data_IF_232300951591
#
_entry.id   IF_232300951591
#
_cell.length_a   1.000
_cell.length_b   1.000
_cell.length_c   1.000
_cell.angle_alpha   90.00
_cell.angle_beta   90.00
_cell.angle_gamma   90.00
#
_symmetry.space_group_name_H-M   'P 1'
#
loop_
_entity.id
_entity.type
_entity.pdbx_description
1 polymer ?
#
# COMPACT_ATOMS: atom_id res chain seq x y z
N UNK A 1 17.03 -28.69 36.07
CA UNK A 1 16.52 -28.15 34.70
C UNK A 1 15.32 -27.91 35.65
N UNK A 2 14.54 -26.64 35.13
CA UNK A 2 13.85 -26.07 35.34
C UNK A 2 12.90 -25.81 33.78
N UNK A 3 12.05 -26.04 33.61
CA UNK A 3 11.17 -25.78 32.08
C UNK A 3 10.17 -24.60 32.58
N UNK A 4 11.18 -23.56 32.30
CA UNK A 4 9.84 -22.34 32.68
C UNK A 4 8.99 -22.25 31.16
N UNK A 5 7.96 -22.42 31.37
CA UNK A 5 6.52 -22.79 30.85
C UNK A 5 6.22 -21.26 30.58
N UNK A 6 5.99 -20.47 29.77
CA UNK A 6 6.29 -18.71 29.45
C UNK A 6 4.86 -18.98 29.33
N UNK A 7 3.68 -19.22 30.23
CA UNK A 7 2.48 -18.73 30.10
C UNK A 7 1.85 -17.39 30.56
N UNK A 8 1.98 -17.11 29.26
CA UNK A 8 1.73 -15.69 29.21
C UNK A 8 0.07 -15.11 29.88
N UNK A 9 0.48 -15.07 31.00
CA UNK A 9 -0.85 -14.20 31.97
C UNK A 9 -1.10 -12.83 31.41
N UNK A 10 -2.17 -13.02 30.80
CA UNK A 10 -3.14 -11.87 30.20
C UNK A 10 -3.46 -11.02 31.75
N UNK A 11 -3.18 -9.93 31.81
CA UNK A 11 -3.91 -9.24 32.88
C UNK A 11 -4.76 -9.42 33.16
N UNK A 12 -5.73 -9.54 33.97
CA UNK A 12 -6.71 -9.53 34.56
C UNK A 12 -7.57 -7.86 34.41
N UNK A 13 -8.60 -8.09 33.98
CA UNK A 13 -8.83 -6.53 33.81
C UNK A 13 -9.44 -5.60 34.91
N UNK A 14 -8.84 -5.95 36.19
CA UNK A 14 -9.22 -5.63 37.25
C UNK A 14 -8.31 -4.56 38.02
N UNK A 15 -6.39 -4.65 37.53
CA UNK A 15 -5.93 -3.28 37.89
C UNK A 15 -5.55 -2.42 37.23
N UNK A 16 -6.43 -1.92 36.23
CA UNK A 16 -6.62 -0.74 35.36
C UNK A 16 -7.34 0.47 36.28
N UNK A 17 -8.49 0.07 37.66
CA UNK A 17 -9.12 1.14 38.26
C UNK A 17 -8.61 1.37 38.93
N UNK A 18 -7.46 0.96 39.58
CA UNK A 18 -6.44 1.63 40.62
C UNK A 18 -5.58 2.59 41.15
N UNK A 19 -5.11 2.84 39.56
CA UNK A 19 -4.18 4.03 38.97
C UNK A 19 -4.75 5.74 39.10
N UNK A 20 -5.99 5.83 39.47
CA UNK A 20 -6.58 6.96 39.21
C UNK A 20 -6.94 7.81 40.19
N UNK A 21 -6.34 7.63 41.71
CA UNK A 21 -6.55 8.12 42.78
C UNK A 21 -4.77 8.04 43.55
N UNK A 22 -4.08 9.18 42.82
CA UNK A 22 -3.08 9.82 43.91
C UNK A 22 -2.86 10.88 43.17
N UNK A 23 -3.00 12.32 44.11
CA UNK A 23 -2.35 13.40 44.19
C UNK A 23 -2.51 14.12 42.74
N UNK A 24 -3.21 15.48 43.49
CA UNK A 24 -3.62 16.74 43.03
C UNK A 24 -2.33 17.65 44.38
N UNK A 25 -1.42 18.22 44.01
CA UNK A 25 -1.23 20.15 43.48
C UNK A 25 0.21 20.11 43.71
N UNK A 26 1.05 20.73 43.10
CA UNK A 26 0.92 22.21 42.85
C UNK A 26 2.15 22.83 41.62
N UNK A 27 1.65 23.58 41.07
CA UNK A 27 2.28 24.40 39.87
C UNK A 27 3.85 24.70 40.02
N UNK A 28 4.27 25.07 38.49
CA UNK A 28 4.12 26.22 37.56
C UNK A 28 4.89 25.75 36.70
N UNK A 29 4.03 26.70 35.49
CA UNK A 29 4.36 27.14 33.80
C UNK A 29 5.85 27.19 33.38
N UNK A 30 5.60 26.27 32.16
CA UNK A 30 6.22 27.46 30.84
C UNK A 30 5.23 26.25 29.61
N UNK A 31 4.40 27.46 28.50
CA UNK A 31 3.68 27.42 27.67
C UNK A 31 3.98 26.60 26.38
N UNK A 32 2.57 25.79 25.94
CA UNK A 32 2.48 25.43 24.46
C UNK A 32 2.07 23.43 23.85
N UNK A 33 1.78 23.62 22.92
CA UNK A 33 0.49 22.65 23.53
C UNK A 33 -0.35 21.32 23.15
N UNK A 34 -0.64 20.66 23.46
CA UNK A 34 -1.50 19.29 23.41
C UNK A 34 -0.87 17.77 23.58
N UNK A 35 -1.55 17.21 24.63
CA UNK A 35 -1.46 16.09 25.07
C UNK A 35 -3.01 14.90 24.30
N UNK A 36 -2.50 14.45 23.20
CA UNK A 36 -3.14 13.68 22.66
C UNK A 36 -3.73 12.41 23.96
N UNK A 37 -5.18 12.81 24.06
CA UNK A 37 -5.92 11.49 24.64
C UNK A 37 -6.30 10.56 23.75
N UNK A 38 -5.42 9.46 24.15
CA UNK A 38 -5.53 8.02 23.72
C UNK A 38 -7.32 7.41 23.84
N UNK A 39 -7.44 7.42 22.04
CA UNK A 39 -8.82 6.83 21.93
C UNK A 39 -9.24 5.77 22.86
N UNK A 40 -10.42 5.49 23.82
CA UNK A 40 -10.59 4.37 24.11
C UNK A 40 -10.84 2.71 23.32
N UNK A 41 -10.36 2.02 23.30
CA UNK A 41 -11.10 0.64 22.66
C UNK A 41 -12.52 0.44 22.26
N UNK A 42 -13.21 0.70 23.40
CA UNK A 42 -14.65 0.49 23.57
C UNK A 42 -15.18 1.62 22.48
N UNK A 43 -14.78 2.47 21.79
CA UNK A 43 -15.62 3.54 20.99
C UNK A 43 -15.06 3.20 19.99
N UNK A 44 -14.59 2.23 19.50
CA UNK A 44 -14.02 1.90 17.73
C UNK A 44 -14.96 0.60 17.50
N UNK A 45 -16.12 0.09 18.65
CA UNK A 45 -16.65 -0.81 17.93
C UNK A 45 -18.25 -0.88 17.64
N UNK A 46 -18.16 0.08 17.76
CA UNK A 46 -20.12 0.46 17.61
C UNK A 46 -20.42 0.95 16.11
N UNK A 47 -20.21 0.96 15.25
CA UNK A 47 -20.04 1.33 14.01
C UNK A 47 -19.69 0.72 12.72
N UNK A 48 -20.27 -0.32 12.71
CA UNK A 48 -19.52 -1.38 11.68
C UNK A 48 -20.95 -1.94 10.81
N UNK A 49 -22.22 -1.58 11.17
CA UNK A 49 -23.34 -2.23 10.74
C UNK A 49 -24.36 -1.59 10.20
N UNK A 50 -24.08 0.12 9.67
CA UNK A 50 -24.90 1.19 8.98
C UNK A 50 -24.39 1.25 7.80
N UNK A 51 -25.17 0.89 6.71
CA UNK A 51 -24.92 1.48 5.34
C UNK A 51 -23.59 0.85 4.51
N UNK A 52 -24.15 -0.26 3.69
CA UNK A 52 -23.18 -0.29 2.94
C UNK A 52 -23.57 -0.20 1.65
N UNK A 53 -23.03 1.50 1.11
CA UNK A 53 -23.01 2.10 -0.13
C UNK A 53 -22.08 1.36 -0.90
N UNK A 54 -22.30 1.21 -2.14
CA UNK A 54 -21.17 0.77 -2.81
C UNK A 54 -20.23 2.00 -2.66
N UNK A 55 -19.43 1.17 -2.98
CA UNK A 55 -17.82 2.17 -3.05
C UNK A 55 -17.96 2.83 -4.41
N UNK A 56 -18.53 2.87 -5.24
CA UNK A 56 -18.49 3.19 -6.50
C UNK A 56 -19.50 3.68 -6.66
N UNK A 57 -19.42 4.98 -8.06
CA UNK A 57 -20.79 5.00 -8.91
C UNK A 57 -20.80 4.61 -9.66
N UNK A 58 -21.93 4.45 -10.24
CA UNK A 58 -22.02 4.16 -11.96
C UNK A 58 -22.01 5.46 -12.45
N UNK A 59 -21.59 5.71 -13.19
CA UNK A 59 -21.55 7.12 -14.24
C UNK A 59 -23.15 6.76 -14.99
N UNK A 60 -23.79 8.01 -15.56
CA UNK A 60 -24.84 8.29 -16.44
C UNK A 60 -24.76 7.34 -17.71
N UNK A 61 -23.50 6.90 -17.93
CA UNK A 61 -22.98 5.87 -18.90
C UNK A 61 -22.80 4.55 -18.23
N UNK A 62 -24.01 3.70 -18.22
CA UNK A 62 -23.66 2.37 -17.86
C UNK A 62 -22.68 1.17 -17.67
N UNK A 63 -21.97 1.67 -18.59
CA UNK A 63 -20.41 1.03 -18.71
C UNK A 63 -19.66 1.60 -18.10
N UNK A 64 -19.90 2.42 -17.33
CA UNK A 64 -18.61 3.15 -16.54
C UNK A 64 -18.62 3.43 -14.98
N UNK A 65 -18.05 2.68 -13.87
CA UNK A 65 -18.31 2.75 -12.65
C UNK A 65 -17.05 3.78 -12.31
N UNK A 66 -17.03 4.80 -11.86
CA UNK A 66 -16.12 5.71 -10.94
C UNK A 66 -15.89 5.50 -9.51
N UNK A 67 -14.77 4.97 -9.10
CA UNK A 67 -14.34 4.81 -8.02
C UNK A 67 -14.24 5.91 -6.78
N UNK A 68 -13.23 7.10 -7.46
CA UNK A 68 -12.57 8.00 -7.07
C UNK A 68 -12.24 9.18 -7.94
N UNK A 69 -12.46 10.11 -7.08
CA UNK A 69 -11.79 11.44 -7.85
C UNK A 69 -10.89 12.27 -7.02
N UNK A 70 -9.49 12.38 -7.55
CA UNK A 70 -8.42 13.28 -7.34
C UNK A 70 -8.36 14.82 -7.76
N UNK A 71 -8.22 16.18 -7.22
CA UNK A 71 -7.68 17.33 -7.69
C UNK A 71 -6.11 16.82 -7.62
N UNK A 72 -5.16 16.97 -8.63
CA UNK A 72 -3.42 17.17 -8.51
C UNK A 72 -3.85 19.13 -9.11
N UNK A 73 -2.58 19.21 -8.57
CA UNK A 73 -2.46 21.31 -8.65
C UNK A 73 -1.70 21.15 -9.68
N UNK A 74 -0.59 20.42 -9.42
CA UNK A 74 0.67 20.52 -10.35
C UNK A 74 1.19 19.17 -10.91
N UNK A 75 0.36 18.79 -12.35
CA UNK A 75 1.25 17.35 -12.65
C UNK A 75 1.76 18.47 -13.65
N UNK A 76 3.26 17.55 -13.80
CA UNK A 76 3.87 17.37 -15.12
C UNK A 76 3.29 16.95 -16.31
N UNK A 77 2.30 17.26 -17.06
CA UNK A 77 1.90 16.71 -18.52
C UNK A 77 2.76 16.54 -19.19
N UNK A 78 2.78 15.26 -20.28
CA UNK A 78 3.34 14.76 -21.78
C UNK A 78 3.57 16.01 -22.69
N UNK A 79 2.20 16.79 -22.78
CA UNK A 79 1.73 17.43 -23.61
C UNK A 79 1.13 18.93 -23.75
N UNK A 80 1.35 19.56 -22.50
CA UNK A 80 1.30 20.88 -22.29
C UNK A 80 1.34 21.76 -21.36
N UNK A 81 2.58 21.37 -20.69
CA UNK A 81 3.06 21.64 -19.28
C UNK A 81 2.70 21.52 -18.09
N UNK A 82 2.99 22.21 -17.12
CA UNK A 82 2.46 21.92 -15.50
C UNK A 82 0.63 22.43 -15.36
N UNK A 83 0.10 21.79 -15.22
CA UNK A 83 -1.42 21.89 -14.87
C UNK A 83 -2.49 21.10 -13.73
N UNK A 84 -3.27 22.01 -13.49
CA UNK A 84 -4.64 21.24 -12.63
C UNK A 84 -4.97 20.10 -13.23
N UNK A 85 -5.13 19.11 -12.76
CA UNK A 85 -6.14 17.78 -13.31
C UNK A 85 -7.20 17.27 -12.58
N UNK A 86 -8.34 17.30 -12.70
CA UNK A 86 -9.09 15.66 -11.91
C UNK A 86 -8.52 14.29 -12.68
N UNK A 87 -8.29 13.59 -11.99
CA UNK A 87 -8.21 12.13 -12.08
C UNK A 87 -9.49 10.92 -11.52
N UNK A 88 -10.11 10.88 -12.37
CA UNK A 88 -10.89 9.77 -12.27
C UNK A 88 -10.25 8.56 -12.25
N UNK A 89 -10.78 7.73 -11.17
CA UNK A 89 -10.02 6.16 -11.13
C UNK A 89 -11.50 5.30 -11.23
N UNK A 90 -11.24 4.31 -12.00
CA UNK A 90 -12.66 3.56 -11.83
C UNK A 90 -12.58 2.18 -12.86
N UNK A 91 -13.41 1.61 -13.49
CA UNK A 91 -13.74 0.56 -13.89
C UNK A 91 -14.31 1.05 -15.13
N UNK A 92 -14.10 0.81 -16.12
CA UNK A 92 -15.29 0.57 -17.70
C UNK A 92 -15.52 -1.09 -17.90
N UNK A 93 -16.37 -1.48 -19.00
CA UNK A 93 -16.86 -1.99 -19.85
C UNK A 93 -16.37 -2.42 -20.93
N UNK A 94 -15.32 -3.64 -21.50
CA UNK A 94 -14.68 -3.92 -22.98
C UNK A 94 -15.48 -3.56 -24.12
N UNK A 95 -16.83 -3.03 -24.03
CA UNK A 95 -18.04 -2.63 -25.41
C UNK A 95 -17.28 -0.96 -25.29
N UNK A 96 -16.71 0.04 -24.40
CA UNK A 96 -15.82 1.02 -24.44
C UNK A 96 -14.91 1.21 -24.86
N UNK A 97 -14.02 -0.05 -25.08
CA UNK A 97 -12.45 -0.05 -25.71
C UNK A 97 -12.15 0.78 -26.80
N UNK A 98 -13.23 0.62 -28.03
CA UNK A 98 -13.08 1.40 -29.23
C UNK A 98 -13.62 2.52 -28.65
N UNK A 99 -13.97 2.91 -27.77
CA UNK A 99 -14.69 4.45 -27.91
C UNK A 99 -13.55 5.27 -27.33
N UNK A 100 -13.35 6.75 -28.15
CA UNK A 100 -12.15 7.12 -27.99
C UNK A 100 -12.80 8.43 -27.14
N UNK A 101 -14.04 9.03 -27.42
CA UNK A 101 -14.38 10.25 -26.69
C UNK A 101 -15.00 10.31 -25.40
N UNK A 102 -14.76 10.74 -24.00
CA UNK A 102 -15.31 11.05 -22.93
C UNK A 102 -15.26 12.38 -22.29
N UNK A 103 -16.15 12.83 -21.58
CA UNK A 103 -16.18 13.99 -21.10
C UNK A 103 -15.91 13.92 -19.70
N UNK A 104 -15.43 15.16 -18.90
CA UNK A 104 -15.94 15.03 -17.25
C UNK A 104 -16.64 16.09 -17.03
N UNK A 105 -17.77 15.88 -16.27
CA UNK A 105 -19.02 16.84 -16.07
C UNK A 105 -18.15 17.13 -14.64
N UNK A 106 -18.37 18.83 -14.17
CA UNK A 106 -17.95 19.33 -12.94
C UNK A 106 -19.17 19.76 -12.24
N UNK A 107 -19.68 19.70 -10.87
CA UNK A 107 -20.54 20.54 -10.04
C UNK A 107 -18.84 21.54 -9.35
N UNK A 108 -19.12 22.86 -9.45
CA UNK A 108 -18.35 23.53 -8.29
C UNK A 108 -19.49 23.93 -7.53
N UNK A 109 -18.21 24.47 -6.23
CA UNK A 109 -19.06 25.28 -5.20
C UNK A 109 -20.05 26.27 -5.28
N UNK A 110 -20.52 27.17 -6.14
CA UNK A 110 -21.30 27.47 -6.64
C UNK A 110 -22.56 27.10 -7.29
N UNK A 111 -22.80 25.44 -7.28
CA UNK A 111 -23.45 25.33 -7.98
C UNK A 111 -23.72 24.99 -9.34
N UNK A 112 -22.78 25.89 -10.33
CA UNK A 112 -22.89 25.75 -11.23
C UNK A 112 -21.71 24.64 -12.18
N UNK A 113 -22.07 24.60 -13.21
CA UNK A 113 -21.79 23.20 -14.23
C UNK A 113 -21.06 23.51 -15.47
N UNK A 114 -19.85 22.65 -15.39
CA UNK A 114 -19.02 22.62 -16.80
C UNK A 114 -18.34 21.68 -16.82
N UNK A 115 -17.57 21.13 -18.39
CA UNK A 115 -17.53 20.52 -18.59
C UNK A 115 -16.18 20.34 -19.55
N UNK A 116 -15.15 19.51 -19.33
CA UNK A 116 -14.02 19.01 -20.45
C UNK A 116 -13.70 18.15 -21.23
N UNK A 117 -12.97 17.90 -22.43
CA UNK A 117 -12.52 16.71 -22.98
C UNK A 117 -11.30 15.97 -21.88
N UNK A 118 -11.99 14.46 -22.04
CA UNK A 118 -10.64 13.94 -20.81
C UNK A 118 -9.65 12.91 -21.45
N UNK A 119 -8.64 12.78 -21.03
CA UNK A 119 -7.44 11.99 -21.74
C UNK A 119 -7.82 10.33 -21.18
N UNK A 120 -8.11 9.57 -21.50
CA UNK A 120 -8.60 8.22 -21.50
C UNK A 120 -7.02 7.58 -20.85
N UNK A 121 -6.82 6.87 -20.07
CA UNK A 121 -5.72 6.51 -19.74
C UNK A 121 -6.48 4.26 -19.42
N UNK A 122 -6.34 3.42 -19.85
CA UNK A 122 -6.80 2.64 -19.83
C UNK A 122 -5.78 0.94 -19.66
N UNK A 123 -5.34 0.44 -18.50
CA UNK A 123 -4.60 -0.66 -17.91
C UNK A 123 -4.85 -1.88 -19.24
N UNK A 124 -3.68 -1.99 -20.19
CA UNK A 124 -3.64 -2.45 -20.99
C UNK A 124 -3.44 -4.15 -20.50
N UNK A 125 -3.06 -4.46 -19.57
CA UNK A 125 -2.58 -5.71 -19.20
C UNK A 125 -3.51 -6.99 -18.90
N UNK A 126 -4.81 -6.73 -18.84
CA UNK A 126 -6.17 -7.49 -18.28
C UNK A 126 -7.62 -7.55 -19.25
N UNK A 127 -6.80 -8.14 -20.53
CA UNK A 127 -8.23 -8.23 -21.57
C UNK A 127 -9.22 -9.10 -21.39
N UNK A 128 -8.69 -9.96 -20.39
CA UNK A 128 -9.61 -11.16 -20.10
C UNK A 128 -10.51 -11.34 -19.65
N UNK A 129 -11.80 -9.81 -19.01
CA UNK A 129 -12.53 -10.09 -18.12
C UNK A 129 -13.85 -8.64 -18.89
N UNK A 130 -14.79 -8.74 -18.22
CA UNK A 130 -15.46 -7.77 -18.69
C UNK A 130 -15.66 -6.34 -18.25
N UNK A 131 -14.85 -5.89 -17.50
CA UNK A 131 -14.13 -4.64 -16.80
C UNK A 131 -12.53 -4.68 -17.02
N UNK A 132 -12.37 -3.37 -17.07
CA UNK A 132 -11.21 -2.96 -17.39
C UNK A 132 -10.66 -1.48 -16.25
N UNK A 133 -9.81 -1.13 -16.13
CA UNK A 133 -8.97 -0.71 -14.61
C UNK A 133 -9.18 0.62 -15.48
N UNK A 134 -9.90 1.53 -15.16
CA UNK A 134 -9.85 3.09 -16.38
C UNK A 134 -8.92 4.25 -15.13
N UNK A 135 -8.45 5.28 -15.94
CA UNK A 135 -7.92 6.35 -15.73
C UNK A 135 -8.64 7.70 -16.42
N UNK A 136 -9.61 8.32 -16.23
CA UNK A 136 -9.68 9.97 -16.75
C UNK A 136 -9.14 10.92 -16.92
N UNK A 137 -8.13 11.53 -17.22
CA UNK A 137 -7.79 12.69 -17.29
C UNK A 137 -8.38 13.79 -17.20
N UNK A 138 -9.09 14.48 -16.63
CA UNK A 138 -9.88 15.41 -17.23
C UNK A 138 -8.86 17.18 -16.87
N UNK A 139 -8.47 17.74 -17.64
CA UNK A 139 -7.43 19.04 -17.28
C UNK A 139 -8.68 20.16 -16.95
N UNK A 140 -8.42 21.31 -15.94
CA UNK A 140 -9.13 22.18 -15.26
C UNK A 140 -8.32 23.12 -14.88
N UNK A 141 -9.39 24.53 -15.02
CA UNK A 141 -8.55 25.90 -15.55
C UNK A 141 -9.36 26.41 -13.57
N UNK A 142 -9.63 25.51 -12.95
CA UNK A 142 -10.56 26.63 -11.89
C UNK A 142 -10.27 25.28 -10.49
N UNK A 143 -10.28 26.34 -9.44
CA UNK A 143 -9.85 25.64 -8.19
C UNK A 143 -11.04 25.29 -7.29
N UNK A 144 -12.34 25.98 -7.32
CA UNK A 144 -13.58 25.38 -6.82
C UNK A 144 -14.43 24.02 -7.49
N UNK A 145 -13.58 22.98 -7.42
CA UNK A 145 -14.37 21.93 -7.86
C UNK A 145 -15.00 20.90 -6.66
N UNK A 146 -16.02 20.85 -6.76
CA UNK A 146 -16.28 19.98 -5.32
C UNK A 146 -17.11 18.91 -6.21
N UNK A 147 -17.53 18.14 -6.88
CA UNK A 147 -17.59 16.69 -7.60
C UNK A 147 -17.17 16.77 -9.12
N UNK A 148 -17.19 15.17 -9.72
CA UNK A 148 -17.28 15.43 -10.81
C UNK A 148 -18.11 14.04 -11.47
N UNK A 149 -18.53 13.64 -12.36
CA UNK A 149 -18.76 12.67 -13.35
C UNK A 149 -18.66 12.50 -14.64
N UNK A 150 -18.03 11.26 -15.28
CA UNK A 150 -17.70 11.12 -16.89
C UNK A 150 -18.55 10.41 -17.36
N UNK A 151 -18.89 11.27 -18.41
CA UNK A 151 -20.04 10.41 -19.80
C UNK A 151 -19.33 9.83 -20.61
N UNK A 152 -19.57 9.48 -21.87
CA UNK A 152 -19.71 9.20 -22.79
C UNK A 152 -19.84 9.93 -24.06
N UNK A 153 -19.20 10.13 -24.68
CA UNK A 153 -19.30 11.78 -25.51
C UNK A 153 -19.50 13.10 -25.52
N UNK A 154 -19.57 14.37 -26.32
CA UNK A 154 -19.06 15.54 -25.89
C UNK A 154 -20.58 16.06 -25.15
N UNK A 155 -21.61 15.65 -25.02
CA UNK A 155 -23.05 16.47 -24.94
C UNK A 155 -23.87 15.96 -23.85
N UNK A 156 -23.83 15.37 -22.91
CA UNK A 156 -24.34 14.73 -21.71
C UNK A 156 -23.72 14.65 -20.19
N UNK A 157 -23.78 15.99 -20.06
CA UNK A 157 -23.55 16.23 -18.12
C UNK A 157 -25.13 16.22 -18.03
N UNK A 158 -25.01 14.94 -17.14
CA UNK A 158 -26.70 14.67 -16.38
C UNK A 158 -26.66 15.89 -15.07
N UNK A 159 -27.74 16.49 -15.02
CA UNK A 159 -27.87 17.44 -13.69
C UNK A 159 -28.32 16.91 -12.67
N UNK A 160 -27.97 15.28 -12.45
CA UNK A 160 -28.45 14.57 -11.62
C UNK A 160 -27.27 14.33 -10.43
N UNK A 161 -27.26 14.97 -9.18
CA UNK A 161 -25.76 14.84 -8.41
C UNK A 161 -25.35 13.27 -7.97
N UNK A 162 -26.41 12.53 -7.96
CA UNK A 162 -26.42 11.49 -7.37
C UNK A 162 -25.41 10.50 -8.20
N UNK A 163 -25.01 10.82 -9.87
CA UNK A 163 -24.29 10.40 -10.55
C UNK A 163 -22.75 10.95 -10.36
N UNK A 164 -22.26 11.91 -9.46
CA UNK A 164 -21.54 12.57 -9.05
C UNK A 164 -20.50 12.14 -7.95
N UNK A 165 -19.17 11.68 -8.15
CA UNK A 165 -18.31 11.49 -7.48
C UNK A 165 -17.82 12.89 -6.84
N UNK A 166 -17.10 13.39 -4.91
CA UNK A 166 -16.75 13.80 -4.70
C UNK A 166 -15.47 13.98 -4.97
N UNK A 167 -14.66 15.15 -5.42
CA UNK A 167 -13.64 15.67 -5.57
C UNK A 167 -12.68 15.43 -4.19
N UNK A 168 -11.59 14.69 -3.85
CA UNK A 168 -10.70 14.86 -3.03
C UNK A 168 -9.25 15.93 -3.76
N UNK A 169 -8.71 16.43 -1.97
CA UNK A 169 -7.72 17.09 -2.46
C UNK A 169 -6.37 16.51 -1.87
N UNK A 170 -5.16 15.82 -2.44
CA UNK A 170 -4.18 15.16 -1.59
C UNK A 170 -3.14 16.02 -0.77
N UNK A 171 -2.69 15.80 0.34
CA UNK A 171 -2.09 16.09 1.23
C UNK A 171 -0.71 16.21 0.68
N UNK A 172 -0.39 17.74 0.70
CA UNK A 172 1.20 17.80 0.31
C UNK A 172 2.19 17.69 1.48
N UNK A 173 3.16 17.27 1.22
CA UNK A 173 4.49 16.94 2.14
C UNK A 173 5.43 16.54 1.55
N UNK A 174 6.11 17.91 0.96
CA UNK A 174 7.21 18.25 0.25
C UNK A 174 8.60 17.31 0.63
N UNK A 175 8.47 16.62 1.71
CA UNK A 175 9.70 15.65 2.70
C UNK A 175 9.49 14.57 3.14
N UNK A 176 8.05 14.66 2.40
CA UNK A 176 7.47 12.93 3.08
C UNK A 176 8.12 11.70 2.35
N UNK A 177 7.94 10.53 2.76
CA UNK A 177 7.57 9.03 2.12
C UNK A 177 6.64 8.64 2.58
N UNK A 178 5.70 8.33 1.84
CA UNK A 178 4.71 7.47 1.62
C UNK A 178 4.69 6.33 1.16
N UNK A 179 3.97 5.44 1.87
CA UNK A 179 3.59 3.61 1.21
C UNK A 179 2.25 3.81 0.95
N UNK A 180 2.26 3.24 -0.33
CA UNK A 180 1.11 2.54 -1.01
C UNK A 180 1.04 1.00 -0.68
N UNK A 181 0.18 0.80 0.03
CA UNK A 181 0.22 -0.37 0.52
C UNK A 181 -1.20 -1.32 0.05
N UNK A 182 -0.75 -2.15 -1.09
CA UNK A 182 -1.69 -3.44 -1.52
C UNK A 182 -3.09 -3.44 -0.51
N UNK A 183 -4.57 -4.16 -0.89
CA UNK A 183 -5.46 -4.37 -0.41
C UNK A 183 -5.53 -5.66 0.46
N UNK A 184 -5.77 -5.50 1.47
CA UNK A 184 -5.58 -6.34 2.66
C UNK A 184 -6.63 -7.07 2.89
N UNK A 185 -6.77 -8.59 2.32
CA UNK A 185 -8.01 -9.01 2.34
C UNK A 185 -7.86 -10.65 3.55
N UNK A 186 -9.37 -11.19 3.73
CA UNK A 186 -9.30 -12.35 4.16
C UNK A 186 -8.51 -12.46 5.42
N UNK A 187 -7.75 -13.65 5.38
CA UNK A 187 -7.80 -14.25 7.12
C UNK A 187 -5.84 -13.39 6.65
N UNK A 188 -5.23 -12.21 7.39
CA UNK A 188 -4.11 -12.04 7.12
C UNK A 188 -3.46 -12.03 8.73
N UNK A 189 -2.10 -12.34 9.06
CA UNK A 189 -1.97 -12.47 10.54
C UNK A 189 -1.66 -10.81 11.33
N UNK A 190 -2.08 -11.06 12.20
CA UNK A 190 -2.37 -9.50 12.87
C UNK A 190 -1.14 -8.91 13.31
N UNK A 191 -0.24 -10.76 13.85
CA UNK A 191 1.65 -10.20 14.07
C UNK A 191 2.39 -9.34 12.86
N UNK A 192 2.03 -10.22 11.86
CA UNK A 192 3.13 -9.50 10.69
C UNK A 192 2.51 -8.42 10.23
N UNK A 193 1.15 -8.19 9.93
CA UNK A 193 0.72 -7.08 9.80
C UNK A 193 1.43 -5.52 10.78
N UNK A 194 1.59 -6.18 12.42
CA UNK A 194 1.69 -4.95 12.95
C UNK A 194 3.55 -5.09 12.93
N UNK A 195 3.88 -5.95 12.93
CA UNK A 195 5.44 -5.79 12.62
C UNK A 195 5.77 -5.26 11.10
N UNK A 196 5.09 -4.98 10.01
CA UNK A 196 5.60 -4.52 9.02
C UNK A 196 4.97 -3.30 9.30
N UNK A 197 3.83 -2.40 9.96
CA UNK A 197 3.93 -0.92 9.97
C UNK A 197 5.03 -0.91 10.95
N UNK A 198 5.53 -1.29 11.87
CA UNK A 198 6.61 -0.72 13.15
C UNK A 198 7.61 -0.83 12.21
N UNK A 199 8.11 -1.69 11.20
CA UNK A 199 9.00 -1.48 10.47
C UNK A 199 9.15 -0.55 9.56
N UNK A 200 8.21 0.11 9.03
CA UNK A 200 7.58 1.08 8.13
C UNK A 200 8.28 2.24 9.03
N UNK A 201 7.32 2.41 10.25
CA UNK A 201 7.68 3.51 10.76
C UNK A 201 9.04 3.38 11.37
N UNK A 202 9.74 2.60 11.94
CA UNK A 202 11.37 2.89 11.82
C UNK A 202 12.02 3.77 10.86
N UNK A 203 12.09 2.79 9.49
CA UNK A 203 12.02 3.31 8.28
C UNK A 203 12.13 4.75 7.81
N UNK A 204 11.30 5.48 8.85
CA UNK A 204 10.86 6.88 8.21
C UNK A 204 10.01 7.31 7.74
N UNK A 205 8.80 5.81 7.01
CA UNK A 205 7.77 6.25 6.16
C UNK A 205 6.93 7.14 7.22
N UNK A 206 6.03 7.97 6.46
CA UNK A 206 5.86 9.13 7.27
C UNK A 206 3.80 8.53 7.17
N UNK A 207 3.34 8.09 6.24
CA UNK A 207 1.89 7.70 6.16
C UNK A 207 1.41 6.32 5.17
N UNK A 208 1.10 5.43 5.45
CA UNK A 208 0.84 4.40 4.95
C UNK A 208 -0.69 4.64 4.40
N UNK A 209 -0.97 4.46 3.07
CA UNK A 209 -2.15 4.61 2.39
C UNK A 209 -2.55 2.72 1.81
N UNK A 210 -3.80 2.54 2.73
CA UNK A 210 -4.08 0.76 2.25
C UNK A 210 -5.63 0.99 2.50
N UNK A 211 -6.11 -0.64 1.49
CA UNK A 211 -7.33 -0.69 1.41
C UNK A 211 -7.49 -2.45 2.11
N UNK A 212 -9.25 -2.47 2.49
CA UNK A 212 -9.22 -3.53 2.63
C UNK A 212 -10.50 -3.71 2.27
N UNK A 213 -10.66 -5.35 1.99
CA UNK A 213 -11.67 -5.99 1.86
C UNK A 213 -12.26 -7.88 2.28
N UNK A 214 -13.25 -7.40 3.34
CA UNK A 214 -12.98 -8.62 4.23
C UNK A 214 -11.89 -9.56 4.77
N UNK A 215 -11.52 -8.02 5.88
CA UNK A 215 -10.52 -8.75 6.66
C UNK A 215 -10.46 -8.85 7.53
N UNK A 216 -10.07 -10.10 8.66
CA UNK A 216 -10.55 -10.67 9.63
C UNK A 216 -9.97 -9.61 11.01
N UNK A 217 -11.22 -9.72 12.12
CA UNK A 217 -10.89 -8.58 13.27
C UNK A 217 -9.79 -8.37 13.67
N UNK A 218 -8.95 -9.21 13.69
CA UNK A 218 -7.04 -9.30 14.42
C UNK A 218 -6.76 -8.50 13.64
N UNK A 219 -6.62 -8.69 12.27
CA UNK A 219 -5.82 -7.69 11.34
C UNK A 219 -6.63 -6.27 11.36
N UNK A 220 -7.69 -6.06 11.27
CA UNK A 220 -8.24 -4.82 11.24
C UNK A 220 -8.15 -4.19 12.56
N UNK A 221 -8.15 -4.97 13.63
CA UNK A 221 -7.48 -4.12 14.91
C UNK A 221 -6.10 -3.01 14.75
N UNK A 222 -5.59 -3.57 14.57
CA UNK A 222 -4.09 -3.20 14.08
C UNK A 222 -3.78 -2.28 12.93
N UNK A 223 -5.07 -2.03 11.77
CA UNK A 223 -5.07 -1.11 10.92
C UNK A 223 -5.69 -0.38 11.71
N UNK A 224 -6.70 -0.26 12.72
CA UNK A 224 -7.24 1.05 13.18
C UNK A 224 -6.69 1.35 14.24
N UNK A 225 -5.62 0.84 14.88
CA UNK A 225 -4.67 1.35 15.82
C UNK A 225 -3.59 2.49 15.17
N UNK A 226 -3.15 2.22 13.94
CA UNK A 226 -2.45 2.85 13.05
C UNK A 226 -3.20 4.15 12.16
N UNK A 227 -4.17 4.21 12.01
CA UNK A 227 -5.11 4.52 11.60
C UNK A 227 -5.42 5.82 12.98
N UNK A 228 -5.86 5.35 13.54
CA UNK A 228 -6.15 6.48 14.79
C UNK A 228 -4.91 6.99 15.39
N UNK A 229 -3.51 6.74 15.18
CA UNK A 229 -2.82 7.64 15.69
C UNK A 229 -1.88 8.99 14.27
N UNK A 230 -2.86 8.31 13.10
CA UNK A 230 -3.04 9.26 12.05
C UNK A 230 -1.86 8.75 10.97
N UNK A 231 -1.47 7.52 11.25
CA UNK A 231 -0.21 7.35 10.58
C UNK A 231 -0.64 6.51 9.32
N UNK A 232 -1.57 5.91 9.68
CA UNK A 232 -2.69 5.09 8.09
C UNK A 232 -4.04 6.07 7.79
N UNK A 233 -3.76 6.00 6.51
CA UNK A 233 -5.20 6.20 5.99
C UNK A 233 -6.04 4.63 5.62
N UNK A 234 -6.89 4.10 6.46
CA UNK A 234 -7.26 2.89 5.94
C UNK A 234 -8.90 2.77 5.23
N UNK A 235 -8.63 2.57 3.66
CA UNK A 235 -10.22 2.62 2.82
C UNK A 235 -10.43 0.95 2.97
N UNK A 236 -11.63 1.24 3.80
CA UNK A 236 -12.72 0.40 4.00
C UNK A 236 -13.77 -0.53 3.00
N UNK A 237 -13.77 -1.42 3.09
CA UNK A 237 -14.87 -2.35 2.41
C UNK A 237 -14.83 -1.87 0.70
N UNK A 238 -13.31 -2.02 0.26
CA UNK A 238 -13.47 -1.90 -1.42
C UNK A 238 -13.59 -3.25 -1.47
N UNK A 239 -14.74 -2.74 -2.83
CA UNK A 239 -15.68 -3.11 -3.81
C UNK A 239 -15.41 -3.02 -5.13
N UNK A 240 -16.06 -3.65 -6.26
CA UNK A 240 -15.98 -3.58 -7.20
C UNK A 240 -16.91 -3.70 -8.09
N UNK A 241 -17.01 -3.52 -9.28
CA UNK A 241 -18.66 -3.76 -9.79
C UNK A 241 -18.61 -5.38 -10.38
N UNK A 242 -19.75 -5.87 -10.33
CA UNK A 242 -20.10 -7.13 -10.86
C UNK A 242 -19.03 -8.39 -10.11
N UNK A 243 -18.26 -7.86 -8.83
CA UNK A 243 -17.72 -8.95 -8.69
C UNK A 243 -18.04 -10.00 -8.40
N UNK A 244 -18.98 -10.50 -7.58
CA UNK A 244 -19.88 -11.76 -7.51
C UNK A 244 -20.18 -12.48 -8.53
N UNK A 245 -20.56 -11.88 -9.61
CA UNK A 245 -20.65 -12.47 -11.13
C UNK A 245 -19.42 -13.23 -11.18
N UNK A 246 -18.06 -12.12 -11.63
CA UNK A 246 -17.15 -12.53 -11.71
C UNK A 246 -16.03 -13.34 -11.04
N UNK A 247 -16.46 -14.07 -9.73
CA UNK A 247 -16.15 -15.08 -8.61
C UNK A 247 -16.72 -16.00 -9.02
N UNK A 248 -18.26 -16.00 -9.05
CA UNK A 248 -18.88 -17.33 -9.54
C UNK A 248 -18.23 -18.10 -10.78
N UNK A 249 -17.84 -16.98 -11.92
CA UNK A 249 -18.21 -17.20 -13.64
C UNK A 249 -16.01 -17.77 -13.57
N UNK A 250 -15.29 -17.48 -12.99
CA UNK A 250 -14.23 -17.34 -13.17
C UNK A 250 -13.54 -18.64 -13.09
N UNK A 251 -13.80 -19.52 -11.96
CA UNK A 251 -13.19 -20.80 -12.03
C UNK A 251 -11.82 -20.59 -10.90
N UNK A 252 -11.08 -19.24 -11.38
CA UNK A 252 -9.89 -18.69 -10.90
C UNK A 252 -9.80 -17.80 -10.03
N UNK A 253 -9.91 -17.43 -8.87
CA UNK A 253 -9.77 -16.47 -8.13
C UNK A 253 -8.58 -15.62 -8.40
N UNK A 254 -8.03 -15.78 -9.37
CA UNK A 254 -6.88 -14.74 -10.14
C UNK A 254 -7.21 -13.65 -10.61
N UNK A 255 -8.22 -13.73 -11.39
CA UNK A 255 -8.98 -12.84 -12.21
C UNK A 255 -9.31 -11.79 -11.12
N UNK A 256 -10.04 -11.74 -10.23
CA UNK A 256 -10.80 -10.37 -9.51
C UNK A 256 -10.00 -9.59 -8.68
N UNK A 257 -8.20 -10.75 -8.19
CA UNK A 257 -7.45 -10.05 -7.72
C UNK A 257 -6.77 -8.65 -8.78
N UNK A 258 -6.71 -9.35 -9.77
CA UNK A 258 -6.01 -8.68 -10.78
C UNK A 258 -6.74 -7.03 -11.22
N UNK A 259 -7.82 -7.39 -10.94
CA UNK A 259 -9.26 -5.75 -11.18
C UNK A 259 -8.61 -5.21 -10.24
N UNK A 260 -9.21 -5.57 -9.13
CA UNK A 260 -9.07 -4.64 -7.93
C UNK A 260 -7.97 -4.43 -7.86
N UNK A 261 -6.40 -4.82 -8.18
CA UNK A 261 -5.25 -4.29 -7.60
C UNK A 261 -4.81 -2.92 -8.53
N UNK A 262 -5.44 -2.92 -10.10
CA UNK A 262 -5.18 -1.56 -10.77
C UNK A 262 -5.66 -0.24 -10.43
N UNK A 263 -6.97 -0.56 -10.23
CA UNK A 263 -7.70 0.80 -9.34
C UNK A 263 -7.24 1.19 -8.11
N UNK A 264 -7.20 0.19 -7.39
CA UNK A 264 -6.38 0.54 -5.60
C UNK A 264 -4.92 1.28 -6.34
N UNK A 265 -4.34 0.63 -7.24
CA UNK A 265 -2.82 1.49 -7.57
C UNK A 265 -3.08 2.99 -7.98
N UNK A 266 -4.28 2.89 -8.84
CA UNK A 266 -4.33 4.23 -9.49
C UNK A 266 -4.40 5.47 -8.39
N UNK A 267 -5.45 4.50 -7.53
CA UNK A 267 -6.70 5.66 -6.23
C UNK A 267 -5.07 5.71 -5.60
N UNK A 268 -4.73 5.26 -5.44
CA UNK A 268 -3.70 5.45 -4.64
C UNK A 268 -2.30 6.26 -4.32
N UNK A 269 -2.44 5.85 -5.95
CA UNK A 269 -0.81 7.01 -6.22
C UNK A 269 -1.49 8.24 -6.27
N UNK A 270 -2.67 8.72 -6.80
CA UNK A 270 -3.40 10.53 -6.72
C UNK A 270 -3.70 10.53 -5.02
N UNK A 271 -3.82 9.75 -4.65
CA UNK A 271 -4.19 10.78 -3.06
C UNK A 271 -2.70 10.59 -2.42
N UNK A 272 -1.70 10.29 -2.81
CA UNK A 272 -0.26 10.16 -2.40
C UNK A 272 0.16 11.24 -3.32
N UNK A 273 0.06 11.51 -4.20
CA UNK A 273 1.08 12.31 -5.29
C UNK A 273 1.26 14.00 -4.87
N UNK A 274 0.86 13.95 -3.83
CA UNK A 274 1.41 15.76 -2.81
C UNK A 274 2.56 15.03 -2.09
N UNK A 275 3.29 13.64 -1.80
CA UNK A 275 4.42 13.11 -0.98
C UNK A 275 5.79 13.53 -2.13
N UNK A 276 6.98 13.85 -1.26
CA UNK A 276 8.26 13.42 -2.30
C UNK A 276 8.29 12.18 -2.76
N UNK A 277 8.34 11.81 -1.90
CA UNK A 277 8.50 9.90 -2.68
C UNK A 277 7.52 8.92 -1.85
N UNK A 278 6.81 7.96 -2.76
CA UNK A 278 5.95 7.44 -2.67
C UNK A 278 6.66 6.06 -3.50
N UNK A 279 6.60 5.13 -2.12
CA UNK A 279 6.96 3.37 -2.05
C UNK A 279 5.85 2.62 -2.42
N UNK A 280 5.95 1.30 -3.36
CA UNK A 280 4.57 0.61 -3.89
C UNK A 280 5.65 -0.95 -3.10
N UNK A 281 4.45 -1.29 -1.87
CA UNK A 281 4.88 -2.48 -1.17
C UNK A 281 3.61 -3.44 -0.82
N UNK A 282 3.76 -4.71 -1.15
CA UNK A 282 3.17 -5.49 -0.31
C UNK A 282 3.11 -5.89 0.85
N UNK A 283 2.44 -6.26 2.13
CA UNK A 283 2.68 -6.42 3.38
C UNK A 283 3.94 -7.60 4.15
N UNK A 284 4.16 -7.90 3.06
CA UNK A 284 5.18 -8.79 3.24
C UNK A 284 6.68 -8.66 2.75
N UNK A 285 6.65 -7.52 2.41
CA UNK A 285 7.89 -6.55 1.78
C UNK A 285 8.54 -5.19 2.71
N UNK A 286 9.83 -5.19 2.40
CA UNK A 286 10.06 -4.41 2.97
C UNK A 286 11.66 -3.61 2.33
N UNK A 287 11.68 -2.19 2.32
CA UNK A 287 12.77 -1.58 1.56
C UNK A 287 13.50 -1.58 2.65
N UNK A 288 15.19 -2.22 2.69
CA UNK A 288 16.11 -2.38 3.75
C UNK A 288 17.35 -1.83 3.77
N UNK A 289 17.50 -0.43 3.96
CA UNK A 289 18.45 0.53 3.57
C UNK A 289 19.96 -0.92 4.20
N UNK A 290 21.45 0.25 3.95
CA UNK A 290 22.13 -0.06 4.54
C UNK A 290 22.32 0.30 5.89
N UNK A 291 21.78 -0.01 6.58
CA UNK A 291 21.85 0.61 8.15
C UNK A 291 22.86 1.18 8.44
N UNK A 292 23.82 0.73 8.45
CA UNK A 292 25.67 0.89 8.68
C UNK A 292 25.53 2.28 8.49
N UNK A 293 25.71 2.23 7.21
CA UNK A 293 26.09 3.83 6.77
C UNK A 293 25.11 4.43 6.24
N UNK A 294 23.57 4.29 6.25
CA UNK A 294 22.61 5.40 5.81
C UNK A 294 21.86 5.25 7.18
N UNK A 295 22.17 5.01 8.02
CA UNK A 295 21.05 4.84 9.68
C UNK A 295 19.50 3.77 9.47
N UNK A 296 18.73 4.39 9.68
CA UNK A 296 17.50 3.48 9.58
C UNK A 296 16.58 4.37 8.73
N UNK A 297 17.10 5.55 8.37
CA UNK A 297 16.28 6.33 7.61
C UNK A 297 16.18 6.13 5.87
N UNK A 298 15.06 5.59 4.93
CA UNK A 298 14.79 6.03 4.07
C UNK A 298 14.87 6.93 3.30
N UNK A 299 14.60 8.02 3.76
CA UNK A 299 14.12 9.40 3.07
C UNK A 299 15.71 9.90 3.22
N UNK A 300 16.79 9.83 3.85
CA UNK A 300 18.03 10.26 3.52
C UNK A 300 18.64 9.80 3.14
N UNK A 301 18.26 8.13 2.61
CA UNK A 301 19.28 7.40 1.71
C UNK A 301 18.65 7.69 0.20
N UNK A 302 17.08 8.11 0.14
CA UNK A 302 16.57 8.41 -1.14
C UNK A 302 17.42 9.86 -1.89
N UNK A 303 16.99 11.13 -0.90
CA UNK A 303 18.05 12.14 -1.43
C UNK A 303 19.06 11.75 -2.04
N UNK A 304 20.09 11.20 -1.47
CA UNK A 304 20.95 10.95 -1.75
C UNK A 304 21.15 10.22 -3.48
N UNK A 305 19.98 9.25 -3.40
CA UNK A 305 19.90 8.75 -4.87
C UNK A 305 19.37 9.99 -5.81
N UNK A 306 18.40 10.35 -5.52
CA UNK A 306 17.42 11.33 -6.46
C UNK A 306 18.30 12.54 -6.64
N UNK A 307 19.34 12.65 -5.65
CA UNK A 307 20.11 14.32 -6.24
C UNK A 307 20.27 13.85 -7.26
N UNK A 308 20.40 12.50 -8.50
CA UNK A 308 20.73 12.83 -9.80
C UNK A 308 19.15 12.69 -10.39
N UNK A 309 19.18 12.90 -12.14
CA UNK A 309 17.72 12.90 -12.66
C UNK A 309 16.72 11.56 -12.60
N UNK A 310 16.88 11.07 -11.36
CA UNK A 310 16.45 9.43 -11.02
C UNK A 310 14.59 10.29 -11.04
N UNK A 311 13.58 9.48 -11.98
CA UNK A 311 12.28 9.51 -11.17
C UNK A 311 11.97 8.25 -10.56
N UNK A 312 12.32 6.72 -10.24
CA UNK A 312 12.76 6.21 -9.52
C UNK A 312 13.64 4.92 -9.88
N UNK A 313 13.20 4.14 -8.05
CA UNK A 313 14.67 3.14 -8.04
C UNK A 313 13.41 1.84 -7.46
N UNK A 314 14.33 1.25 -8.21
CA UNK A 314 13.96 -0.37 -8.34
C UNK A 314 14.77 -1.55 -7.63
N UNK A 315 14.88 -1.13 -6.45
CA UNK A 315 15.77 -2.58 -5.81
C UNK A 315 15.64 -4.15 -6.11
N UNK A 316 17.08 -4.50 -6.23
CA UNK A 316 16.86 -6.03 -6.21
C UNK A 316 16.19 -7.00 -5.04
N UNK A 317 15.61 -7.79 -5.19
CA UNK A 317 14.78 -8.68 -4.29
C UNK A 317 15.50 -9.54 -3.65
N UNK A 318 15.84 -10.24 -2.17
CA UNK A 318 16.12 -10.75 -1.39
C UNK A 318 15.13 -11.48 -1.24
N UNK A 319 15.15 -12.87 -1.22
CA UNK A 319 13.39 -13.45 -1.04
C UNK A 319 14.05 -14.41 0.06
N UNK A 320 12.79 -14.22 1.30
CA UNK A 320 13.06 -15.17 2.71
C UNK A 320 11.80 -15.63 2.65
N UNK A 321 12.04 -17.19 3.16
CA UNK A 321 11.33 -18.21 2.43
C UNK A 321 11.00 -18.89 3.43
N UNK A 322 9.43 -18.53 3.79
CA UNK A 322 8.43 -18.81 5.17
C UNK A 322 8.46 -20.45 5.49
N UNK A 323 8.37 -20.86 4.34
CA UNK A 323 7.83 -22.26 4.06
C UNK A 323 9.17 -23.26 4.40
N UNK A 324 10.90 -22.51 4.87
CA UNK A 324 11.60 -22.90 5.34
C UNK A 324 11.79 -23.31 6.85
N UNK A 325 12.60 -23.91 7.36
CA UNK A 325 12.67 -24.35 8.53
C UNK A 325 13.36 -22.59 9.16
N UNK A 326 12.99 -22.23 10.23
CA UNK A 326 13.35 -20.71 10.93
C UNK A 326 14.65 -20.67 11.11
N UNK A 327 15.60 -19.55 10.50
CA UNK A 327 16.63 -19.98 10.99
C UNK A 327 16.95 -19.24 12.81
N UNK A 328 15.94 -19.10 13.20
CA UNK A 328 16.13 -18.79 14.47
C UNK A 328 14.87 -19.31 15.30
N UNK A 329 14.44 -20.07 15.75
CA UNK A 329 13.62 -20.71 16.35
C UNK A 329 12.93 -20.22 17.65
N UNK A 330 13.73 -19.32 18.53
CA UNK A 330 13.92 -18.59 19.18
C UNK A 330 13.38 -17.02 18.93
N UNK A 331 13.37 -16.16 17.98
CA UNK A 331 12.82 -15.19 18.16
C UNK A 331 11.38 -15.00 18.21
N UNK A 332 10.82 -14.16 19.22
CA UNK A 332 9.68 -13.74 19.17
C UNK A 332 8.95 -13.11 18.48
N UNK A 333 9.36 -12.32 16.97
CA UNK A 333 8.98 -11.77 16.18
C UNK A 333 9.58 -13.10 14.90
N UNK A 334 8.10 -12.65 13.78
CA UNK A 334 7.90 -13.02 12.66
C UNK A 334 9.36 -13.18 11.83
N UNK A 335 9.74 -11.49 11.54
CA UNK A 335 10.67 -11.61 10.85
C UNK A 335 11.89 -11.83 10.98
N UNK A 336 12.23 -12.18 12.41
CA UNK A 336 13.38 -13.16 13.18
C UNK A 336 13.64 -14.17 13.30
N UNK A 337 12.60 -15.14 12.67
CA UNK A 337 12.46 -16.39 12.97
C UNK A 337 13.14 -16.39 10.90
N UNK A 338 12.97 -15.96 10.35
CA UNK A 338 13.20 -15.49 8.91
C UNK A 338 14.80 -14.61 8.17
N UNK A 339 15.64 -14.77 9.00
CA UNK A 339 17.00 -14.27 8.23
C UNK A 339 17.99 -14.94 7.38
N UNK A 340 17.63 -15.84 6.76
CA UNK A 340 18.00 -16.45 5.84
C UNK A 340 17.49 -16.51 4.48
N UNK A 341 18.51 -15.35 3.38
CA UNK A 341 17.54 -15.14 2.21
C UNK A 341 18.04 -15.64 1.10
N UNK A 342 17.77 -15.64 0.04
CA UNK A 342 18.30 -16.37 -1.62
C UNK A 342 19.39 -14.88 -1.86
N UNK A 343 20.67 -14.97 -2.41
CA UNK A 343 21.07 -13.59 -3.85
C UNK A 343 20.17 -13.12 -4.27
N UNK A 344 20.68 -12.22 -3.87
CA UNK A 344 19.30 -10.61 -4.92
C UNK A 344 19.06 -10.87 -6.13
N UNK A 345 17.95 -11.35 -6.58
CA UNK A 345 17.31 -11.31 -7.80
C UNK A 345 16.16 -10.34 -8.49
N UNK A 346 16.34 -10.30 -9.57
CA UNK A 346 15.46 -9.64 -10.75
C UNK A 346 13.84 -9.91 -10.72
N UNK A 347 13.28 -10.10 -9.93
CA UNK A 347 12.16 -10.72 -9.63
C UNK A 347 11.15 -9.78 -9.33
N UNK A 348 9.60 -9.61 -10.08
CA UNK A 348 8.90 -8.80 -9.55
C UNK A 348 9.22 -7.47 -8.51
N UNK A 349 10.52 -6.82 -9.29
CA UNK A 349 10.54 -5.38 -8.46
C UNK A 349 9.57 -4.69 -7.66
N UNK A 350 10.04 -4.08 -6.87
CA UNK A 350 8.86 -2.78 -6.23
C UNK A 350 9.86 -1.31 -6.58
N UNK A 351 9.19 -0.25 -6.31
CA UNK A 351 9.40 0.82 -6.83
C UNK A 351 9.42 1.96 -5.51
N UNK A 352 10.10 2.53 -5.26
CA UNK A 352 10.14 3.92 -4.66
C UNK A 352 10.46 4.85 -5.87
N UNK A 353 9.19 5.58 -5.56
CA UNK A 353 9.48 6.92 -6.76
C UNK A 353 8.60 8.45 -6.27
N UNK A 354 9.23 9.47 -7.05
CA UNK A 354 8.84 10.96 -6.84
C UNK A 354 7.56 10.80 -7.94
N UNK A 355 6.53 11.10 -6.93
CA UNK A 355 5.16 11.65 -8.03
C UNK A 355 5.49 12.83 -9.07
N UNK A 356 6.40 13.80 -8.94
CA UNK A 356 6.18 14.92 -9.63
C UNK A 356 7.51 14.47 -10.71
N UNK A 357 8.06 13.54 -11.15
CA UNK A 357 9.18 12.83 -12.02
C UNK A 357 8.59 12.15 -12.62
N UNK A 358 7.77 11.07 -12.51
CA UNK A 358 6.88 10.06 -13.02
C UNK A 358 5.74 10.83 -14.07
N UNK A 359 5.88 9.81 -14.64
CA UNK A 359 4.67 9.98 -16.01
C UNK A 359 3.27 9.32 -14.86
N UNK A 360 2.58 10.52 -15.38
CA UNK A 360 0.81 10.28 -14.25
C UNK A 360 0.12 8.80 -15.45
N UNK A 361 -0.02 8.22 -14.53
CA UNK A 361 -0.84 6.70 -15.01
C UNK A 361 0.12 5.80 -15.80
N UNK A 362 1.16 5.81 -15.37
CA UNK A 362 2.33 4.66 -15.83
C UNK A 362 2.96 3.98 -14.66
N UNK A 363 1.82 4.57 -13.93
CA UNK A 363 2.13 3.41 -12.27
C UNK A 363 1.94 2.45 -11.88
N UNK A 364 2.37 1.33 -12.39
CA UNK A 364 1.85 0.27 -12.05
C UNK A 364 2.53 -0.55 -11.22
N UNK A 365 2.33 -1.54 -10.40
CA UNK A 365 3.00 -2.27 -9.52
C UNK A 365 4.07 -2.98 -9.63
N UNK A 366 4.53 -3.02 -10.85
CA UNK A 366 6.12 -3.64 -11.19
C UNK A 366 6.91 -2.49 -12.09
N UNK A 367 6.05 -1.56 -11.94
CA UNK A 367 6.96 -0.77 -13.67
C UNK A 367 6.09 0.66 -13.00
N UNK A 368 6.95 1.82 -13.71
CA UNK A 368 6.89 3.31 -13.30
C UNK A 368 7.49 3.96 -15.15
N UNK A 369 6.94 4.59 -15.68
CA UNK A 369 7.66 5.35 -16.61
C UNK A 369 7.59 6.79 -16.30
N UNK A 370 9.55 7.08 -15.96
CA UNK A 370 9.79 8.33 -15.82
C UNK A 370 8.87 9.83 -16.64
N UNK A 371 9.15 10.84 -16.40
CA UNK A 371 8.61 12.19 -17.54
C UNK A 371 10.08 12.22 -18.22
N UNK A 372 10.19 12.34 -19.28
CA UNK A 372 10.82 12.21 -20.29
C UNK A 372 12.66 13.13 -19.77
N UNK A 373 12.78 13.13 -19.50
CA UNK A 373 14.25 14.10 -18.92
C UNK A 373 14.61 13.21 -17.85
N UNK A 374 13.75 12.43 -16.94
CA UNK A 374 14.43 11.57 -15.45
C UNK A 374 14.63 10.16 -16.20
N UNK A 375 15.11 9.73 -15.01
CA UNK A 375 15.42 7.79 -15.43
C UNK A 375 14.63 6.85 -14.50
N UNK A 376 14.96 5.33 -14.44
CA UNK A 376 14.72 4.85 -13.16
C UNK A 376 15.90 3.89 -12.89
N UNK A 377 16.11 4.07 -11.69
CA UNK A 377 17.45 2.95 -11.47
C UNK A 377 17.72 1.76 -10.80
N UNK A 378 18.39 0.61 -10.77
CA UNK A 378 18.70 -0.31 -9.74
C UNK A 378 19.64 0.08 -9.20
N UNK A 379 19.56 0.79 -7.47
CA UNK A 379 20.10 0.85 -7.02
C UNK A 379 21.40 0.14 -6.40
N UNK A 380 22.60 0.07 -6.10
CA UNK A 380 23.46 -1.53 -6.14
C UNK A 380 23.12 -1.89 -4.40
N UNK A 381 23.10 -3.19 -4.15
CA UNK A 381 22.35 -3.94 -3.06
C UNK A 381 23.06 -4.02 -2.40
N UNK A 382 24.10 -3.10 -2.06
CA UNK A 382 24.78 -2.37 -0.71
C UNK A 382 24.16 -1.22 -0.50
N UNK A 383 23.15 -0.41 -1.02
CA UNK A 383 22.65 0.57 -0.78
C UNK A 383 21.33 0.29 -0.08
N UNK A 384 20.65 -0.52 -0.93
CA UNK A 384 19.07 -0.76 -0.89
C UNK A 384 18.67 -1.69 -1.43
N UNK A 385 18.19 -2.65 -0.62
CA UNK A 385 17.37 -3.90 -0.90
C UNK A 385 16.40 -4.32 -0.94
N UNK A 386 15.11 -4.74 -1.37
CA UNK A 386 13.83 -5.58 -1.34
C UNK A 386 14.06 -6.54 -0.34
N UNK A 387 13.29 -6.55 0.23
CA UNK A 387 13.11 -8.06 1.01
C UNK A 387 11.65 -8.60 1.47
N UNK A 388 11.17 -9.74 0.70
CA UNK A 388 10.68 -10.35 0.15
C UNK A 388 10.00 -11.53 0.88
N UNK A 389 9.28 -11.83 2.03
CA UNK A 389 9.27 -12.59 2.89
C UNK A 389 7.47 -13.77 2.31
N UNK A 390 7.69 -14.92 2.19
CA UNK A 390 6.90 -15.79 0.83
C UNK A 390 7.01 -17.31 1.23
N UNK A 391 6.08 -17.91 1.30
CA UNK A 391 6.15 -19.50 0.51
C UNK A 391 6.91 -19.59 -0.71
N UNK A 392 7.70 -20.92 -0.47
CA UNK A 392 8.25 -21.30 -2.32
C UNK A 392 6.68 -21.19 -2.75
N UNK A 393 7.22 -20.76 -4.32
CA UNK A 393 5.95 -21.43 -5.46
C UNK A 393 6.67 -22.67 -5.77
N UNK A 394 5.60 -23.05 -6.52
CA UNK A 394 5.59 -24.21 -7.41
C UNK A 394 6.54 -24.16 -8.72
N UNK A 395 6.33 -22.92 -8.88
CA UNK A 395 6.32 -22.27 -10.43
C UNK A 395 8.16 -21.64 -10.29
N UNK A 396 8.85 -22.17 -8.71
CA UNK A 396 10.20 -21.63 -8.92
C UNK A 396 11.05 -22.67 -9.15
N UNK A 397 11.08 -23.32 -10.08
CA UNK A 397 11.30 -24.36 -10.86
C UNK A 397 12.58 -23.43 -11.62
N UNK A 398 13.10 -22.69 -11.06
CA UNK A 398 14.04 -22.30 -11.93
C UNK A 398 14.76 -23.01 -12.81
N UNK A 399 14.94 -22.60 -14.32
CA UNK A 399 15.19 -23.62 -15.50
C UNK A 399 16.34 -23.96 -15.11
N UNK A 400 16.84 -25.60 -15.40
CA UNK A 400 17.93 -26.51 -15.33
C UNK A 400 18.92 -25.83 -16.38
N UNK A 401 18.90 -24.53 -16.32
CA UNK A 401 20.04 -23.90 -17.67
C UNK A 401 20.88 -23.28 -15.84
N UNK A 402 20.97 -23.51 -14.92
CA UNK A 402 22.06 -22.87 -14.01
C UNK A 402 23.09 -23.67 -14.35
N UNK A 403 24.15 -23.10 -15.15
CA UNK A 403 25.65 -23.70 -15.54
C UNK A 403 25.88 -24.99 -14.32
N UNK A 404 26.81 -25.81 -15.37
CA UNK A 404 26.55 -27.03 -13.81
C UNK A 404 27.90 -26.87 -13.45
N UNK A 405 28.39 -25.52 -13.17
CA UNK A 405 29.91 -25.33 -12.13
C UNK A 405 29.17 -24.37 -11.37
N UNK A 406 28.01 -23.90 -10.97
CA UNK A 406 27.25 -23.42 -10.07
C UNK A 406 26.41 -24.45 -8.99
N UNK A 407 26.90 -25.71 -9.65
CA UNK A 407 26.02 -26.38 -8.50
C UNK A 407 26.29 -27.01 -7.30
N UNK A 408 27.07 -26.52 -6.96
CA UNK A 408 27.86 -26.51 -5.43
C UNK A 408 27.03 -25.63 -4.18
N UNK A 409 25.96 -25.70 -4.15
CA UNK A 409 25.12 -25.12 -3.62
C UNK A 409 23.27 -25.50 -3.68
N UNK A 410 22.90 -26.54 -3.89
CA UNK A 410 22.07 -27.20 -3.67
C UNK A 410 21.61 -27.98 -2.21
N UNK A 411 21.52 -27.40 -1.38
CA UNK A 411 20.79 -28.06 -0.27
C UNK A 411 19.53 -28.65 -0.90
N UNK A 412 19.47 -30.07 -0.48
CA UNK A 412 18.25 -30.61 -0.94
C UNK A 412 17.03 -30.20 0.40
N UNK A 413 16.14 -29.78 0.51
CA UNK A 413 15.45 -29.73 1.66
C UNK A 413 14.71 -30.41 1.08
N UNK A 414 14.89 -31.55 1.73
CA UNK A 414 13.58 -32.81 2.12
C UNK A 414 11.90 -32.58 2.21
N UNK A 415 11.81 -31.63 1.99
CA UNK A 415 10.35 -31.21 2.37
C UNK A 415 9.64 -31.88 1.08
N UNK A 416 8.74 -33.26 1.17
CA UNK A 416 7.69 -33.90 0.68
C UNK A 416 7.22 -33.31 -0.71
N UNK A 417 6.70 -31.97 -0.28
CA UNK A 417 5.45 -31.63 -1.53
C UNK A 417 6.18 -29.90 -2.35
N UNK A 418 7.06 -29.49 -1.44
CA UNK A 418 7.63 -28.52 -2.17
C UNK A 418 9.13 -28.43 -3.04
N UNK A 419 9.28 -28.25 -4.18
CA UNK A 419 10.62 -28.54 -4.51
C UNK A 419 11.32 -26.96 -4.88
N UNK A 420 11.48 -26.06 -4.03
CA UNK A 420 12.45 -25.22 -3.56
C UNK A 420 13.70 -25.46 -3.71
N UNK A 421 14.22 -25.43 -4.93
CA UNK A 421 15.91 -25.99 -5.29
C UNK A 421 16.90 -24.84 -4.16
N UNK A 422 17.48 -25.49 -3.13
CA UNK A 422 18.60 -24.76 -2.34
C UNK A 422 19.29 -23.27 -3.00
N UNK A 423 19.23 -22.40 -2.56
CA UNK A 423 20.12 -21.60 -3.37
C UNK A 423 21.30 -21.38 -1.69
N UNK A 424 22.28 -20.70 -2.41
CA UNK A 424 23.20 -20.20 -1.41
C UNK A 424 22.33 -19.14 -0.42
N UNK A 425 22.43 -19.34 0.45
CA UNK A 425 21.51 -18.55 1.69
C UNK A 425 22.44 -17.32 2.40
N UNK A 426 21.97 -15.93 2.49
CA UNK A 426 23.12 -15.06 3.33
C UNK A 426 22.12 -14.47 4.32
N UNK A 427 22.54 -14.33 5.43
CA UNK A 427 22.39 -14.12 6.58
C UNK A 427 21.89 -12.76 6.64
N UNK A 428 20.80 -11.89 7.50
CA UNK A 428 20.61 -10.41 6.87
C UNK A 428 20.74 -9.40 7.83
N UNK A 429 21.97 -9.06 8.45
CA UNK A 429 22.45 -8.51 9.42
C UNK A 429 21.93 -6.97 9.58
N UNK A 430 21.53 -6.59 8.41
CA UNK A 430 20.41 -5.17 8.89
C UNK A 430 19.04 -5.45 8.93
N UNK A 431 18.63 -6.12 8.50
CA UNK A 431 17.47 -6.88 9.41
C UNK A 431 17.43 -7.46 10.75
N UNK A 432 18.13 -7.75 11.08
CA UNK A 432 18.20 -8.35 12.64
C UNK A 432 18.71 -7.43 13.47
N UNK A 433 19.14 -6.09 12.79
CA UNK A 433 19.43 -4.20 13.44
C UNK A 433 18.29 -4.00 13.80
N UNK A 434 17.33 -3.88 12.35
CA UNK A 434 15.85 -3.27 12.41
C UNK A 434 14.92 -4.08 13.36
N UNK A 435 15.03 -5.18 13.38
CA UNK A 435 14.05 -6.48 14.41
C UNK A 435 14.52 -6.08 15.46
N UNK A 436 15.91 -5.87 16.29
CA UNK A 436 16.05 -5.52 17.69
C UNK A 436 15.75 -4.27 17.91
N UNK A 437 15.51 -2.98 17.00
CA UNK A 437 15.56 -1.91 17.19
C UNK A 437 13.66 -1.87 17.41
N UNK A 438 12.46 -2.86 17.00
CA UNK A 438 11.38 -2.75 16.97
C UNK A 438 11.18 -3.58 18.00
N UNK A 439 11.73 -4.65 18.47
CA UNK A 439 10.96 -5.77 19.12
C UNK A 439 10.53 -5.24 20.49
N UNK A 440 10.94 -4.54 21.16
CA UNK A 440 10.24 -4.17 22.62
C UNK A 440 8.59 -3.67 22.14
N UNK A 441 8.58 -2.40 21.10
CA UNK A 441 7.36 -2.00 21.16
C UNK A 441 6.59 -2.74 20.30
N UNK A 442 6.55 -4.01 19.68
CA UNK A 442 6.23 -4.95 18.73
C UNK A 442 5.68 -5.79 20.16
N UNK A 443 6.35 -6.32 20.55
CA UNK A 443 5.68 -6.96 21.95
C UNK A 443 5.05 -6.37 23.03
N UNK A 444 5.19 -5.26 23.05
CA UNK A 444 4.28 -4.26 23.69
C UNK A 444 2.46 -4.05 23.45
N UNK A 445 2.92 -3.69 21.67
CA UNK A 445 1.56 -3.72 21.00
C UNK A 445 0.82 -5.09 21.11
N UNK A 446 1.86 -5.88 20.62
CA UNK A 446 0.88 -7.21 20.79
C UNK A 446 0.36 -7.58 22.29
N UNK A 447 0.89 -7.14 23.19
CA UNK A 447 -0.04 -7.56 24.11
C UNK A 447 -1.39 -6.35 24.91
N UNK A 448 -1.04 -5.10 24.20
CA UNK A 448 -2.39 -4.12 24.07
C UNK A 448 -3.21 -4.48 22.95
N UNK A 449 -2.75 -4.80 22.15
CA UNK A 449 -4.20 -4.77 20.85
C UNK A 449 -4.56 -6.19 20.79
N UNK A 450 -3.49 -7.60 20.99
CA UNK A 450 -4.18 -8.92 20.35
C UNK A 450 -4.74 -9.41 21.76
N UNK A 451 -3.98 -9.11 23.00
CA UNK A 451 -4.88 -9.99 24.09
C UNK A 451 -6.22 -9.45 24.79
N UNK A 452 -6.72 -8.68 24.49
CA UNK A 452 -8.41 -8.36 24.81
C UNK A 452 -9.28 -8.78 24.25
N UNK A 453 -8.87 -10.15 23.95
CA UNK A 453 -10.57 -10.77 23.73
C UNK A 453 -10.25 -13.03 23.59
N UNK A 454 -9.12 -12.91 24.45
CA UNK A 454 -9.23 -14.16 24.41
C UNK A 454 -10.67 -14.15 26.10
#
# INVERSE_FOLDING_TARGET
>A
MLFVKNNYYCAKKQELKTFQKTNMIRDTLIENPNPYTEPTISAMHNEINNHKSNPYKQAVSSNVYMYSAILIEDITHEFDGRGKVVIVNGWEKKVLLDKINFTCCFYREDNTQFYVNSTRKSATFLNSGPLHSVQYMCPVNVSSIRKVSVSEGPQHCVGHEEYYIKVDIPIKSESGLAVCSKISYGNMDAKLILEWFEVQRLLGVDKVLTYTYKLNMQAMVVLEYYESIGYAEIIRDFDFPQKEEMLRNAGDTSYPAWVDLQVIMHDCQSRLYGYKYVAVLDKDEFYVPNVTKYGFSLKQMLDKIFENDFAGVQPLVKMHMTSWKPSNESSDLFLGKYLLSTAPVNDRLKFIHMPSRTKYGSVEVHTIMPVGKYKSTIPPVTQLVLHHYRKCRKDYAFSKNINANERNILFKYNSTDDKCFGFKTYYQKDMELIIGKIRTRVLELQRKLLCLRK
#
